data_IF_371215763410
#
_entry.id   IF_371215763410
#
_cell.length_a   1.000
_cell.length_b   1.000
_cell.length_c   1.000
_cell.angle_alpha   90.00
_cell.angle_beta   90.00
_cell.angle_gamma   90.00
#
_symmetry.space_group_name_H-M   'P 1'
#
loop_
_entity.id
_entity.type
_entity.pdbx_description
1 polymer ?
#
# COMPACT_ATOMS: atom_id res chain seq x y z
N UNK A 1 5.04 17.52 17.00
CA UNK A 1 4.28 16.34 16.30
C UNK A 1 4.47 14.91 15.98
N UNK A 2 5.99 15.88 14.71
CA UNK A 2 6.84 15.08 13.83
C UNK A 2 7.75 13.66 14.82
N UNK A 3 8.00 14.43 15.89
CA UNK A 3 9.24 14.01 16.61
C UNK A 3 8.82 12.54 17.41
N UNK A 4 7.35 12.26 17.52
CA UNK A 4 7.00 11.28 17.96
C UNK A 4 5.96 10.10 16.74
N UNK A 5 6.13 10.55 15.83
CA UNK A 5 5.92 9.87 14.65
C UNK A 5 6.79 9.18 14.69
N UNK A 6 8.15 9.93 14.18
CA UNK A 6 9.14 9.73 14.26
C UNK A 6 9.83 8.20 15.00
N UNK A 7 9.79 8.65 16.18
CA UNK A 7 10.13 7.43 17.12
C UNK A 7 9.55 6.43 16.88
N UNK A 8 8.41 6.41 16.52
CA UNK A 8 7.73 5.23 16.27
C UNK A 8 8.15 4.26 15.13
N UNK A 9 8.58 5.21 14.30
CA UNK A 9 8.85 4.89 12.94
C UNK A 9 10.18 4.53 12.91
N UNK A 10 10.73 4.73 14.08
CA UNK A 10 12.19 4.07 14.23
C UNK A 10 12.26 2.98 15.22
N UNK A 11 11.19 2.81 15.73
CA UNK A 11 10.98 1.53 17.10
C UNK A 11 10.28 0.59 15.77
N UNK A 12 9.42 1.22 15.23
CA UNK A 12 8.90 -0.06 14.57
C UNK A 12 10.37 -0.74 13.07
N UNK A 13 11.11 -0.02 12.74
CA UNK A 13 12.08 -0.55 12.20
C UNK A 13 13.19 -1.59 12.86
N UNK A 14 13.42 -1.11 13.84
CA UNK A 14 14.34 -1.95 14.53
C UNK A 14 13.21 -3.08 15.37
N UNK A 15 12.28 -3.11 15.86
CA UNK A 15 11.63 -3.83 16.37
C UNK A 15 10.83 -4.80 15.63
N UNK A 16 10.35 -4.58 14.69
CA UNK A 16 9.52 -5.05 14.30
C UNK A 16 9.72 -6.33 13.65
N UNK A 17 8.83 -7.38 12.99
CA UNK A 17 9.13 -9.16 12.26
C UNK A 17 9.54 -8.31 10.74
N UNK A 18 10.50 -9.73 10.30
CA UNK A 18 10.64 -9.72 9.39
C UNK A 18 9.28 -9.43 8.02
N UNK A 19 9.22 -8.48 7.13
CA UNK A 19 7.90 -8.56 6.52
C UNK A 19 6.89 -8.47 7.25
N UNK A 20 7.03 -7.56 8.50
CA UNK A 20 5.78 -6.84 9.42
C UNK A 20 4.64 -6.12 8.71
N UNK A 21 3.56 -6.16 8.66
CA UNK A 21 2.78 -5.12 8.08
C UNK A 21 1.36 -4.37 8.96
N UNK A 22 1.49 -3.17 9.35
CA UNK A 22 1.22 -2.65 10.08
C UNK A 22 -0.26 -1.88 8.71
N UNK A 23 -1.48 -1.45 9.80
CA UNK A 23 -2.67 -0.62 9.25
C UNK A 23 -2.04 0.83 9.58
N UNK A 24 -2.39 1.77 9.12
CA UNK A 24 -2.16 2.84 9.61
C UNK A 24 -4.03 3.20 9.29
N UNK A 25 -4.15 5.09 9.60
CA UNK A 25 -5.78 5.55 9.96
C UNK A 25 -6.00 5.76 8.38
N UNK A 26 -4.97 5.58 7.10
CA UNK A 26 -5.47 5.74 5.85
C UNK A 26 -6.09 4.15 5.45
N UNK A 27 -7.16 4.00 5.22
CA UNK A 27 -7.74 3.08 4.49
C UNK A 27 -7.17 2.85 2.79
N UNK A 28 -6.66 1.30 2.65
CA UNK A 28 -5.48 1.67 1.77
C UNK A 28 -4.03 1.38 2.14
N UNK A 29 -3.30 2.03 2.72
CA UNK A 29 -2.45 2.63 2.99
C UNK A 29 -1.99 1.52 4.21
N UNK A 30 -0.87 1.15 4.01
CA UNK A 30 0.20 0.34 5.27
C UNK A 30 1.47 0.42 5.09
N UNK A 31 1.96 0.43 6.71
CA UNK A 31 3.49 0.38 6.92
C UNK A 31 3.98 -0.97 6.60
N UNK A 32 5.08 -0.93 6.53
CA UNK A 32 5.49 -2.49 5.87
C UNK A 32 7.16 -2.24 6.02
N UNK A 33 7.36 -2.90 6.59
CA UNK A 33 9.04 -3.62 7.21
C UNK A 33 9.91 -4.74 6.29
N UNK A 34 10.69 -4.22 5.52
CA UNK A 34 11.33 -4.86 4.35
C UNK A 34 12.40 -5.38 5.79
N UNK A 35 12.47 -6.62 5.56
CA UNK A 35 14.15 -7.15 5.75
C UNK A 35 14.86 -6.59 5.66
N UNK A 36 16.79 -6.93 6.10
CA UNK A 36 17.49 -6.92 5.44
C UNK A 36 17.74 -7.91 4.26
N UNK A 37 18.44 -7.52 3.40
CA UNK A 37 18.40 -8.28 2.15
C UNK A 37 19.49 -8.15 1.21
N UNK A 38 20.61 -8.98 0.28
CA UNK A 38 21.84 -8.38 -0.25
C UNK A 38 22.60 -7.25 0.19
N UNK A 39 22.97 -7.09 0.95
CA UNK A 39 23.75 -5.63 0.99
C UNK A 39 22.89 -4.54 1.33
N UNK A 40 21.80 -4.17 1.71
CA UNK A 40 20.76 -3.38 2.12
C UNK A 40 20.20 -3.86 3.15
N UNK A 41 20.47 -3.21 4.22
CA UNK A 41 19.58 -2.65 5.63
C UNK A 41 17.72 -3.23 5.50
N UNK A 42 17.61 -3.53 6.79
CA UNK A 42 16.06 -3.11 6.98
C UNK A 42 15.36 -1.95 6.74
N UNK A 43 14.35 -2.05 6.05
CA UNK A 43 13.80 -0.24 5.88
C UNK A 43 12.42 -0.40 5.63
N UNK A 44 11.44 0.47 5.82
CA UNK A 44 10.41 1.01 5.88
C UNK A 44 9.62 1.34 4.46
N UNK A 45 8.44 0.82 4.20
CA UNK A 45 8.45 1.30 3.08
C UNK A 45 6.35 1.52 2.89
N UNK A 46 5.89 1.94 1.93
CA UNK A 46 4.59 1.95 2.36
C UNK A 46 3.65 0.66 1.31
N UNK A 47 2.88 0.37 1.63
CA UNK A 47 2.32 -0.49 0.35
C UNK A 47 0.87 0.11 0.37
N UNK A 48 0.41 0.50 -0.64
CA UNK A 48 -0.55 1.04 -1.19
C UNK A 48 -1.69 0.00 -2.09
N UNK A 49 -2.67 -0.17 -1.49
CA UNK A 49 -3.75 -1.13 -1.91
C UNK A 49 -4.67 -0.46 -2.86
N UNK A 50 -5.13 -1.01 -3.64
CA UNK A 50 -6.51 -0.43 -4.19
C UNK A 50 -7.77 -1.03 -3.07
N UNK A 51 -8.89 -0.03 -2.56
CA UNK A 51 -9.82 -0.33 -2.41
C UNK A 51 -11.24 0.22 -2.76
N UNK A 52 -12.15 -1.27 -2.31
CA UNK A 52 -13.24 -1.52 -2.67
C UNK A 52 -14.47 0.03 -2.17
N UNK A 53 -15.77 -0.14 -2.84
CA UNK A 53 -17.02 1.36 -2.82
C UNK A 53 -16.74 1.00 -1.13
N UNK A 54 -17.03 -0.21 -0.40
CA UNK A 54 -16.76 -0.24 1.31
C UNK A 54 -15.34 0.05 2.02
N UNK A 55 -14.47 0.18 1.74
CA UNK A 55 -13.39 0.36 2.17
C UNK A 55 -12.81 -0.46 2.26
N UNK A 56 -12.70 -1.88 2.05
CA UNK A 56 -12.04 -2.81 2.18
C UNK A 56 -10.75 -3.05 1.16
N UNK A 57 -10.19 -3.83 1.38
CA UNK A 57 -8.62 -3.73 0.66
C UNK A 57 -9.32 -4.83 -0.36
N UNK A 58 -8.39 -4.47 -1.68
CA UNK A 58 -8.92 -5.69 -2.88
C UNK A 58 -7.88 -6.56 -2.58
N UNK A 59 -8.40 -7.84 -3.29
CA UNK A 59 -7.28 -8.81 -3.27
C UNK A 59 -6.01 -8.75 -4.05
N UNK A 60 -6.32 -7.15 -4.87
CA UNK A 60 -5.10 -6.84 -6.29
C UNK A 60 -3.78 -7.01 -5.29
N UNK A 61 -2.97 -7.31 -5.99
CA UNK A 61 -1.38 -6.98 -5.72
C UNK A 61 -0.84 -5.44 -5.18
N UNK A 62 -0.62 -4.64 -3.89
CA UNK A 62 -0.59 -3.28 -3.57
C UNK A 62 0.83 -2.82 -4.16
N UNK A 63 0.97 -1.48 -4.23
CA UNK A 63 2.08 -1.09 -4.87
C UNK A 63 3.22 -0.44 -3.35
N UNK A 64 4.23 -1.24 -3.46
CA UNK A 64 5.34 -0.69 -2.42
C UNK A 64 6.47 -0.04 -2.86
N UNK A 65 6.00 1.34 -1.59
CA UNK A 65 6.67 3.00 -2.14
C UNK A 65 7.95 3.22 -1.10
N UNK A 66 9.40 3.48 -1.29
CA UNK A 66 9.87 3.49 -0.19
C UNK A 66 10.88 4.48 -0.05
N UNK A 67 10.04 5.36 -0.74
CA UNK A 67 10.76 6.97 -1.20
C UNK A 67 9.66 7.90 -1.46
N UNK A 68 9.18 9.21 -1.32
CA UNK A 68 8.67 10.58 -1.62
C UNK A 68 9.13 10.38 -2.87
N UNK A 69 10.09 10.31 -3.43
CA UNK A 69 10.60 10.27 -4.79
C UNK A 69 9.70 9.70 -5.26
N UNK A 70 9.59 8.41 -5.09
CA UNK A 70 9.20 6.99 -5.83
C UNK A 70 7.39 6.98 -5.79
N UNK A 71 7.21 7.92 -4.76
CA UNK A 71 5.66 7.87 -4.74
C UNK A 71 5.37 9.54 -6.01
N UNK A 72 6.30 10.26 -5.70
CA UNK A 72 5.10 11.54 -6.73
C UNK A 72 5.72 11.19 -7.82
N UNK A 73 6.53 10.14 -8.35
CA UNK A 73 7.09 9.12 -9.66
C UNK A 73 5.77 8.48 -10.19
N UNK A 74 5.69 7.91 -9.55
CA UNK A 74 4.17 6.54 -9.29
C UNK A 74 2.80 7.46 -9.66
N UNK A 75 3.00 8.65 -8.98
CA UNK A 75 1.14 9.12 -9.05
C UNK A 75 1.39 9.83 -9.90
N UNK A 76 3.12 10.75 -10.80
CA UNK A 76 2.64 11.08 -11.78
C UNK A 76 2.39 10.26 -12.89
N UNK A 77 2.94 9.22 -12.92
CA UNK A 77 2.59 7.96 -13.93
C UNK A 77 0.63 7.67 -13.90
N UNK A 78 0.00 7.76 -12.82
CA UNK A 78 -1.10 7.29 -12.43
C UNK A 78 -1.70 8.04 -13.02
N UNK A 79 -1.65 9.78 -12.98
CA UNK A 79 -2.84 10.73 -13.25
C UNK A 79 -2.43 10.92 -14.57
N UNK A 80 -1.40 10.26 -15.20
CA UNK A 80 -1.35 10.36 -16.68
C UNK A 80 -1.85 10.19 -18.04
N UNK A 81 -2.81 10.80 -18.46
CA UNK A 81 -3.87 10.92 -19.02
C UNK A 81 -3.58 9.74 -20.37
N UNK A 82 -2.89 9.08 -21.10
CA UNK A 82 -3.08 7.92 -21.50
C UNK A 82 -2.60 6.69 -20.60
N UNK A 83 -2.44 6.65 -19.53
CA UNK A 83 -3.00 5.50 -18.80
C UNK A 83 -4.14 5.67 -18.63
N UNK A 84 -4.89 6.67 -18.43
CA UNK A 84 -6.28 6.42 -18.34
C UNK A 84 -6.90 5.80 -19.05
N UNK A 85 -6.57 6.31 -20.44
CA UNK A 85 -7.22 6.35 -21.67
C UNK A 85 -6.76 4.41 -22.10
N UNK A 86 -6.05 3.95 -22.07
CA UNK A 86 -5.09 2.76 -21.48
C UNK A 86 -6.29 1.77 -20.83
N UNK A 87 -6.39 2.09 -19.61
CA UNK A 87 -7.43 1.46 -18.44
C UNK A 87 -8.73 0.90 -19.27
N UNK A 88 -9.43 2.27 -19.89
CA UNK A 88 -10.88 1.88 -20.50
C UNK A 88 -10.80 1.17 -21.25
N UNK A 89 -9.50 1.04 -22.31
CA UNK A 89 -9.51 -0.20 -23.47
C UNK A 89 -9.65 -1.16 -22.64
N UNK A 90 -8.72 -1.33 -21.77
CA UNK A 90 -8.86 -2.85 -21.20
C UNK A 90 -10.23 -3.27 -20.81
N UNK A 91 -10.73 -2.61 -20.14
CA UNK A 91 -12.10 -2.50 -19.40
C UNK A 91 -12.86 -3.18 -20.23
N UNK A 92 -13.05 -2.55 -21.77
CA UNK A 92 -13.83 -3.20 -22.98
C UNK A 92 -13.32 -3.76 -23.79
N UNK A 93 -12.39 -4.97 -23.55
CA UNK A 93 -12.26 -5.65 -24.28
C UNK A 93 -12.14 -7.25 -23.61
N UNK A 94 -11.70 -6.85 -22.13
CA UNK A 94 -11.70 -8.00 -21.08
C UNK A 94 -13.57 -8.56 -20.58
N UNK A 95 -12.81 -10.14 -20.80
CA UNK A 95 -14.49 -10.34 -20.54
C UNK A 95 -14.72 -10.23 -19.27
N UNK A 96 -16.30 -9.78 -18.35
CA UNK A 96 -16.97 -9.50 -17.68
C UNK A 96 -16.77 -10.51 -17.01
N UNK A 97 -16.00 -10.86 -15.36
CA UNK A 97 -16.11 -11.67 -14.77
C UNK A 97 -17.70 -11.60 -13.52
N UNK A 98 -18.33 -12.62 -13.66
CA UNK A 98 -19.36 -12.37 -12.22
C UNK A 98 -18.84 -12.27 -11.09
N UNK A 99 -19.01 -11.38 -10.63
CA UNK A 99 -18.93 -10.74 -9.27
C UNK A 99 -19.09 -11.93 -8.13
N UNK A 100 -18.55 -12.84 -7.86
CA UNK A 100 -18.38 -13.62 -6.92
C UNK A 100 -18.33 -12.43 -5.34
N UNK A 101 -19.15 -12.33 -4.69
CA UNK A 101 -19.03 -11.77 -3.30
C UNK A 101 -17.79 -12.56 -2.22
N UNK A 102 -16.82 -11.85 -1.48
CA UNK A 102 -16.33 -12.36 -0.53
C UNK A 102 -15.78 -11.42 0.49
N UNK A 103 -16.85 -11.52 1.33
CA UNK A 103 -16.54 -10.57 2.57
C UNK A 103 -15.50 -11.73 3.66
N UNK A 104 -14.63 -10.53 4.10
CA UNK A 104 -13.18 -11.32 5.14
C UNK A 104 -13.39 -10.29 5.92
N UNK A 105 -13.85 -10.36 6.91
CA UNK A 105 -13.78 -9.66 7.99
C UNK A 105 -12.32 -9.74 9.10
N UNK A 106 -11.22 -9.24 9.17
CA UNK A 106 -10.38 -8.98 10.49
C UNK A 106 -9.88 -7.39 10.68
N UNK A 107 -10.07 -6.84 11.76
CA UNK A 107 -9.74 -5.57 11.95
C UNK A 107 -8.44 -5.44 12.90
N UNK A 108 -7.41 -5.16 12.85
CA UNK A 108 -6.38 -5.31 13.52
C UNK A 108 -5.92 -3.61 13.73
N UNK A 109 -5.46 -3.38 14.67
CA UNK A 109 -4.69 -2.22 15.86
C UNK A 109 -4.16 -1.16 14.47
N UNK A 110 -4.82 0.05 14.49
CA UNK A 110 -4.50 1.06 13.80
C UNK A 110 -3.70 2.07 14.22
N UNK A 111 -2.43 2.54 13.27
CA UNK A 111 -1.58 3.79 13.89
C UNK A 111 -2.03 4.67 13.35
N UNK A 112 -2.32 5.64 14.05
CA UNK A 112 -2.46 7.11 13.71
C UNK A 112 -1.05 8.06 13.62
N UNK A 113 -1.34 8.67 12.02
CA UNK A 113 -0.44 9.75 11.28
C UNK A 113 -0.60 10.91 11.58
#
# INVERSE_FOLDING_TARGET
MTEEANKRLIQFLNDGRKWERKATNIPGAFLFRLPTSKGRPASLAIEINPIDMHGYITKKRGVVIRSSLELDEISGLLSHPKVSELSKKIDAVNPKREATTLTGKAGPDIFEI
#
